data_IF_241575437506
#
_entry.id   IF_241575437506
#
_cell.length_a   1.000
_cell.length_b   1.000
_cell.length_c   1.000
_cell.angle_alpha   90.00
_cell.angle_beta   90.00
_cell.angle_gamma   90.00
#
_symmetry.space_group_name_H-M   'P 1'
#
loop_
_entity.id
_entity.type
_entity.pdbx_description
1 polymer ?
#
# COMPACT_ATOMS: atom_id res chain seq x y z
N UNK A 1 -3.94 27.43 10.32
CA UNK A 1 -3.65 25.88 11.04
C UNK A 1 -4.18 25.00 10.37
N UNK A 2 -3.26 23.81 10.61
CA UNK A 2 -4.03 22.53 9.27
C UNK A 2 -4.67 21.81 10.46
N UNK A 3 -5.97 21.72 9.98
CA UNK A 3 -7.32 20.37 10.56
C UNK A 3 -6.73 19.67 11.23
N UNK A 4 -7.07 19.44 12.52
CA UNK A 4 -7.16 18.39 13.35
C UNK A 4 -8.21 17.05 12.58
N UNK A 5 -7.45 15.88 11.77
CA UNK A 5 -7.83 15.27 10.95
C UNK A 5 -8.19 13.93 12.18
N UNK A 6 -9.05 12.85 12.51
CA UNK A 6 -9.17 12.19 13.03
C UNK A 6 -10.06 10.87 12.55
N UNK A 7 -9.41 9.78 13.04
CA UNK A 7 -10.06 8.82 12.56
C UNK A 7 -10.91 7.53 13.74
N UNK A 8 -12.06 7.06 13.57
CA UNK A 8 -12.19 5.97 14.60
C UNK A 8 -13.07 4.84 13.55
N UNK A 9 -12.40 3.51 14.28
CA UNK A 9 -13.06 2.41 13.57
C UNK A 9 -13.91 2.11 14.65
N UNK A 10 -15.19 1.19 14.08
CA UNK A 10 -15.93 0.45 15.16
C UNK A 10 -15.91 -0.83 14.69
N UNK A 11 -16.43 -1.78 15.77
CA UNK A 11 -16.68 -3.10 15.42
C UNK A 11 -15.22 -4.37 16.53
N UNK A 12 -16.66 -4.77 17.29
CA UNK A 12 -15.59 -5.80 18.26
C UNK A 12 -14.76 -6.60 17.66
N UNK A 13 -14.56 -7.30 16.18
CA UNK A 13 -13.73 -7.98 15.38
C UNK A 13 -12.67 -7.35 14.99
N UNK A 14 -12.74 -6.10 14.56
CA UNK A 14 -11.94 -5.24 14.39
C UNK A 14 -10.78 -4.96 16.28
N UNK A 15 -11.75 -4.51 16.83
CA UNK A 15 -11.02 -4.51 18.40
C UNK A 15 -9.96 -5.47 19.14
N UNK A 16 -10.77 -7.12 18.67
CA UNK A 16 -10.36 -7.79 18.84
C UNK A 16 -8.74 -8.56 18.43
N UNK A 17 -8.96 -7.92 16.95
CA UNK A 17 -7.93 -8.37 15.84
C UNK A 17 -8.26 -9.46 15.10
N UNK A 18 -9.15 -9.79 15.08
CA UNK A 18 -10.56 -10.81 14.21
C UNK A 18 -10.07 -10.49 12.78
N UNK A 19 -9.98 -9.46 12.95
CA UNK A 19 -10.03 -8.94 11.44
C UNK A 19 -8.71 -7.52 11.52
N UNK A 20 -8.10 -7.44 10.17
CA UNK A 20 -7.09 -6.20 10.35
C UNK A 20 -8.06 -4.95 9.44
N UNK A 21 -7.83 -3.57 10.33
CA UNK A 21 -8.00 -2.54 10.14
C UNK A 21 -7.37 -2.23 9.00
N UNK A 22 -7.79 -2.51 7.57
CA UNK A 22 -7.41 -2.22 6.74
C UNK A 22 -8.16 -1.13 6.22
N UNK A 23 -9.26 -0.54 6.67
CA UNK A 23 -10.02 0.64 6.11
C UNK A 23 -9.32 1.81 6.53
N UNK A 24 -8.75 2.56 8.23
CA UNK A 24 -8.21 2.75 8.20
C UNK A 24 -7.13 3.59 7.84
N UNK A 25 -6.31 2.16 7.58
CA UNK A 25 -4.82 2.16 6.88
C UNK A 25 -4.90 2.69 5.50
N UNK A 26 -5.66 2.74 4.59
CA UNK A 26 -6.63 3.00 3.50
C UNK A 26 -6.20 4.18 3.16
N UNK A 27 -7.87 4.54 4.32
CA UNK A 27 -8.05 6.24 4.46
C UNK A 27 -7.11 7.02 4.86
N UNK A 28 -6.41 7.21 5.69
CA UNK A 28 -4.95 7.25 6.36
C UNK A 28 -4.10 8.15 5.29
N UNK A 29 -3.56 6.43 4.40
CA UNK A 29 -2.89 6.84 3.50
C UNK A 29 -3.76 7.99 1.96
N UNK A 30 -4.78 7.27 1.91
CA UNK A 30 -5.50 8.17 0.80
C UNK A 30 -5.65 10.20 1.26
N UNK A 31 -6.14 10.06 2.45
CA UNK A 31 -5.80 11.49 2.92
C UNK A 31 -4.42 11.78 2.81
N UNK A 32 -3.68 11.24 2.80
CA UNK A 32 -2.15 11.88 2.82
C UNK A 32 -1.50 12.48 1.66
N UNK A 33 -2.07 11.04 0.49
CA UNK A 33 -2.01 11.59 -0.75
C UNK A 33 -3.00 12.66 -1.20
N UNK A 34 -3.66 13.44 -0.96
CA UNK A 34 -4.65 14.70 -0.71
C UNK A 34 -3.86 15.88 0.18
N UNK A 35 -2.92 14.97 0.99
CA UNK A 35 -1.98 16.38 1.44
C UNK A 35 -2.42 16.83 3.16
N UNK A 36 -4.06 15.57 3.48
CA UNK A 36 -4.21 16.02 4.54
C UNK A 36 -3.73 14.32 5.27
N UNK A 37 -3.02 15.11 6.60
CA UNK A 37 -2.56 14.37 7.52
C UNK A 37 -3.46 13.85 9.01
N UNK A 38 -3.47 12.87 8.95
CA UNK A 38 -4.25 11.98 10.02
C UNK A 38 -3.20 11.89 10.95
N UNK A 39 -4.12 12.62 12.15
CA UNK A 39 -3.63 13.17 13.92
C UNK A 39 -3.54 12.21 14.56
N UNK A 40 -5.06 11.46 14.73
CA UNK A 40 -4.93 10.15 15.87
C UNK A 40 -6.07 9.40 14.97
N UNK A 41 -5.95 7.94 15.82
CA UNK A 41 -6.83 6.64 14.83
C UNK A 41 -7.41 6.22 16.83
N UNK A 42 -8.58 5.97 16.35
CA UNK A 42 -8.91 5.24 18.25
C UNK A 42 -9.73 3.98 16.98
N UNK A 43 -9.94 2.51 18.00
CA UNK A 43 -10.75 1.55 17.55
C UNK A 43 -11.39 1.64 19.02
N UNK A 44 -12.53 0.83 18.72
CA UNK A 44 -13.78 0.92 19.44
C UNK A 44 -14.42 -0.55 19.43
N UNK A 45 -15.05 -1.54 20.23
CA UNK A 45 -16.05 -1.91 20.13
C UNK A 45 -17.40 -1.43 20.45
N UNK A 46 -18.54 -2.74 19.87
CA UNK A 46 -19.61 -1.94 19.80
C UNK A 46 -20.48 -1.61 21.23
N UNK A 47 -19.63 -0.81 22.17
CA UNK A 47 -20.24 -0.47 23.41
C UNK A 47 -20.40 1.47 23.00
N UNK A 48 -22.24 1.07 23.30
CA UNK A 48 -22.35 2.74 23.11
C UNK A 48 -22.16 3.51 24.25
N UNK A 49 -21.56 3.37 25.67
CA UNK A 49 -21.64 4.21 26.43
C UNK A 49 -19.63 4.81 25.82
N UNK A 50 -18.71 3.99 25.45
CA UNK A 50 -17.60 4.26 25.19
C UNK A 50 -17.84 4.86 23.83
N UNK A 51 -18.24 4.96 22.59
CA UNK A 51 -18.93 5.95 21.96
C UNK A 51 -19.27 6.77 22.13
N UNK A 52 -20.12 7.45 22.61
CA UNK A 52 -20.52 8.22 23.49
C UNK A 52 -19.43 9.13 24.22
N UNK A 53 -18.78 8.72 24.80
CA UNK A 53 -17.75 9.44 25.48
C UNK A 53 -16.59 10.05 24.09
N UNK A 54 -15.96 9.02 23.78
CA UNK A 54 -15.23 9.49 22.49
C UNK A 54 -15.62 10.56 21.86
N UNK A 55 -17.29 10.29 21.05
CA UNK A 55 -17.66 11.65 20.41
C UNK A 55 -17.85 12.67 21.68
N UNK A 56 -18.34 12.78 22.28
CA UNK A 56 -18.32 14.05 23.27
C UNK A 56 -17.01 14.86 23.68
N UNK A 57 -15.53 13.99 23.82
CA UNK A 57 -14.79 14.17 24.09
C UNK A 57 -13.59 14.76 22.67
N UNK A 58 -13.72 13.74 21.66
CA UNK A 58 -13.23 14.38 20.15
C UNK A 58 -14.24 15.52 19.65
N UNK A 59 -15.45 15.92 19.87
CA UNK A 59 -16.03 17.07 19.30
C UNK A 59 -15.52 18.70 19.73
N UNK A 60 -14.67 18.18 21.16
CA UNK A 60 -13.99 19.21 21.34
C UNK A 60 -12.51 19.32 21.08
N UNK A 61 -11.86 18.88 20.44
CA UNK A 61 -10.40 18.65 20.11
C UNK A 61 -9.85 18.39 18.27
N UNK A 62 -10.99 17.82 17.52
CA UNK A 62 -10.83 17.43 16.28
C UNK A 62 -12.02 18.52 15.49
N UNK A 63 -11.35 18.74 14.32
CA UNK A 63 -11.97 19.20 13.27
C UNK A 63 -13.17 18.37 12.72
N UNK A 64 -12.40 17.50 12.07
CA UNK A 64 -12.99 16.76 11.58
C UNK A 64 -12.60 15.09 12.39
N UNK A 65 -13.73 14.19 12.11
CA UNK A 65 -13.84 13.09 12.85
C UNK A 65 -14.40 12.10 11.59
N UNK A 66 -13.79 10.95 10.79
CA UNK A 66 -14.44 10.18 10.21
C UNK A 66 -14.39 9.18 11.05
N UNK A 67 -15.97 8.68 11.15
CA UNK A 67 -16.33 7.10 12.03
C UNK A 67 -16.51 6.27 11.17
N UNK A 68 -15.78 4.77 10.86
CA UNK A 68 -16.29 3.84 9.70
C UNK A 68 -16.44 2.64 10.75
N UNK A 69 -17.99 2.18 10.26
CA UNK A 69 -18.46 0.66 10.79
C UNK A 69 -19.59 1.16 11.89
N UNK A 70 -20.45 0.65 11.93
CA UNK A 70 -21.88 0.44 12.81
C UNK A 70 -22.85 1.32 12.33
N UNK A 71 -22.99 0.70 10.93
CA UNK A 71 -23.86 1.39 10.11
C UNK A 71 -24.72 -0.19 9.67
N UNK A 72 -25.03 -0.93 9.51
CA UNK A 72 -25.57 -1.92 9.19
C UNK A 72 -27.34 -2.21 9.76
N UNK A 73 -27.59 -3.28 8.94
CA UNK A 73 -28.88 -3.34 10.19
C UNK A 73 -28.96 -4.16 11.45
N UNK A 74 -27.98 -4.69 11.78
CA UNK A 74 -27.86 -5.36 13.04
C UNK A 74 -28.15 -5.02 14.56
N UNK A 75 -27.81 -5.39 15.45
CA UNK A 75 -28.11 -4.84 16.73
C UNK A 75 -26.84 -4.13 17.58
N UNK A 76 -25.73 -4.75 17.00
CA UNK A 76 -24.50 -4.23 17.37
C UNK A 76 -24.07 -2.99 16.25
N UNK A 77 -24.98 -2.50 15.08
CA UNK A 77 -24.46 -1.79 14.73
C UNK A 77 -25.26 -0.26 15.44
N UNK A 78 -24.55 0.45 16.09
CA UNK A 78 -24.99 1.22 17.16
C UNK A 78 -24.40 2.99 16.94
N UNK A 79 -23.88 3.11 16.07
CA UNK A 79 -22.74 4.06 15.79
C UNK A 79 -23.60 5.62 15.26
N UNK A 80 -25.02 5.53 14.88
CA UNK A 80 -26.12 6.49 14.66
C UNK A 80 -26.36 6.58 16.14
N UNK A 81 -27.18 5.56 16.95
CA UNK A 81 -27.51 6.03 18.25
C UNK A 81 -26.40 6.42 18.75
N UNK A 82 -25.38 6.07 18.95
CA UNK A 82 -24.02 6.69 19.97
C UNK A 82 -24.36 8.19 19.50
N UNK A 83 -24.21 8.45 18.73
CA UNK A 83 -23.80 9.61 17.96
C UNK A 83 -25.27 10.59 18.12
N UNK A 84 -26.58 10.17 17.66
CA UNK A 84 -27.87 10.95 18.52
C UNK A 84 -27.83 10.87 19.62
N UNK A 85 -27.09 10.26 20.94
CA UNK A 85 -27.27 10.39 21.76
C UNK A 85 -26.42 11.80 22.73
N UNK A 86 -24.55 11.70 22.28
CA UNK A 86 -23.89 12.49 22.22
C UNK A 86 -24.37 13.63 21.90
N UNK A 87 -25.29 13.87 20.68
CA UNK A 87 -25.57 15.29 20.29
C UNK A 87 -26.83 15.71 20.97
N UNK A 88 -27.33 14.93 22.12
CA UNK A 88 -28.42 14.97 23.00
C UNK A 88 -29.91 15.28 21.54
N UNK A 89 -29.65 14.29 20.47
CA UNK A 89 -30.97 14.89 19.56
C UNK A 89 -31.39 13.04 19.71
N UNK A 90 -32.93 12.77 18.80
CA UNK A 90 -33.71 11.72 18.30
C UNK A 90 -32.91 11.32 16.79
N UNK A 91 -33.03 10.36 16.53
CA UNK A 91 -33.21 9.71 14.96
C UNK A 91 -34.19 9.81 14.55
N UNK A 92 -34.28 10.01 13.39
CA UNK A 92 -35.53 10.38 12.42
C UNK A 92 -35.30 9.67 11.29
N UNK A 93 -36.30 9.18 10.56
CA UNK A 93 -36.53 8.36 9.37
C UNK A 93 -36.02 9.47 8.28
N UNK A 94 -35.10 9.47 7.53
CA UNK A 94 -34.99 10.04 6.58
C UNK A 94 -35.76 9.11 5.02
N UNK A 95 -36.86 9.95 5.00
CA UNK A 95 -37.93 8.95 3.91
C UNK A 95 -36.92 9.05 2.72
N UNK A 96 -36.53 10.06 2.09
CA UNK A 96 -35.29 9.87 0.75
C UNK A 96 -34.45 8.54 0.60
N UNK A 97 -33.67 8.29 1.98
CA UNK A 97 -32.96 7.34 1.59
C UNK A 97 -33.07 5.99 1.72
N UNK A 98 -34.59 6.20 2.85
CA UNK A 98 -35.54 4.79 2.44
C UNK A 98 -35.68 4.71 1.33
N UNK A 99 -36.78 5.41 0.70
CA UNK A 99 -36.84 5.31 -1.14
C UNK A 99 -36.04 4.77 -1.58
N UNK A 100 -34.73 5.15 -2.00
CA UNK A 100 -33.53 4.74 -2.23
C UNK A 100 -33.12 3.29 -1.90
N UNK A 101 -33.36 2.70 -0.60
CA UNK A 101 -33.18 1.57 -0.11
C UNK A 101 -34.38 0.61 -0.99
N UNK A 102 -35.42 0.90 -0.58
CA UNK A 102 -36.50 0.10 -1.64
C UNK A 102 -36.29 0.03 -2.87
N UNK A 103 -36.50 0.83 -3.60
CA UNK A 103 -35.61 0.78 -5.30
C UNK A 103 -34.10 -0.10 -5.19
N UNK A 104 -33.66 -0.33 -4.69
CA UNK A 104 -32.11 -0.84 -4.40
C UNK A 104 -32.46 -2.34 -4.60
N UNK A 105 -33.63 -2.78 -3.79
CA UNK A 105 -34.15 -4.30 -3.10
C UNK A 105 -35.02 -4.12 -4.17
N UNK A 106 -35.66 -3.63 -4.55
CA UNK A 106 -36.62 -3.62 -5.60
C UNK A 106 -35.72 -4.30 -7.49
N UNK A 107 -35.03 -3.30 -7.30
CA UNK A 107 -34.25 -3.85 -8.72
C UNK A 107 -33.36 -5.03 -8.59
N UNK A 108 -33.08 -5.90 -7.32
CA UNK A 108 -32.70 -6.86 -7.34
C UNK A 108 -33.80 -8.07 -6.80
N UNK A 109 -35.34 -7.58 -7.30
CA UNK A 109 -36.33 -9.03 -6.99
C UNK A 109 -36.48 -9.38 -6.12
N UNK A 110 -36.28 -8.58 -4.77
CA UNK A 110 -36.14 -8.47 -3.26
C UNK A 110 -37.34 -7.38 -2.28
N UNK A 111 -37.78 -7.99 -1.59
CA UNK A 111 -38.82 -7.18 -0.66
C UNK A 111 -37.16 -6.77 0.80
N UNK A 112 -37.24 -5.84 0.96
CA UNK A 112 -36.47 -5.08 1.84
C UNK A 112 -36.88 -5.60 3.44
N UNK A 113 -35.83 -5.98 4.03
CA UNK A 113 -36.36 -6.47 5.43
C UNK A 113 -36.48 -5.14 6.41
N UNK A 114 -37.72 -5.33 7.71
CA UNK A 114 -37.84 -4.28 8.02
C UNK A 114 -36.76 -3.55 8.67
N UNK A 115 -35.81 -4.84 9.43
CA UNK A 115 -34.46 -4.41 10.16
C UNK A 115 -33.87 -3.35 9.57
N UNK A 116 -33.68 -3.55 7.85
CA UNK A 116 -32.86 -2.76 6.80
C UNK A 116 -33.49 -0.82 7.50
N UNK A 117 -34.84 -0.69 7.74
CA UNK A 117 -35.25 0.60 8.12
C UNK A 117 -34.30 1.54 8.97
N UNK A 118 -33.64 0.36 9.97
CA UNK A 118 -32.51 1.17 11.09
C UNK A 118 -31.66 2.39 9.92
N UNK A 119 -30.75 1.61 8.73
CA UNK A 119 -29.93 2.34 8.37
C UNK A 119 -30.64 3.31 7.57
N UNK A 120 -31.75 3.86 7.94
CA UNK A 120 -32.29 5.35 7.10
C UNK A 120 -32.59 6.08 8.65
N UNK A 121 -32.20 5.66 9.50
CA UNK A 121 -32.69 6.36 10.91
C UNK A 121 -31.34 7.03 11.37
N UNK A 122 -31.49 8.28 11.01
CA UNK A 122 -30.59 9.46 11.07
C UNK A 122 -30.29 10.37 12.28
N UNK A 123 -29.42 10.65 13.43
CA UNK A 123 -29.37 11.71 13.81
C UNK A 123 -30.76 13.25 13.56
N UNK A 124 -31.18 13.71 14.50
CA UNK A 124 -32.04 15.03 14.09
C UNK A 124 -30.75 16.12 13.33
N UNK A 125 -30.70 16.78 12.10
CA UNK A 125 -30.48 17.60 11.46
C UNK A 125 -28.58 16.97 11.24
N UNK A 126 -28.86 15.35 10.90
CA UNK A 126 -27.55 14.80 10.17
C UNK A 126 -27.64 15.21 8.47
N UNK A 127 -26.64 15.97 8.06
CA UNK A 127 -26.42 15.68 6.71
C UNK A 127 -26.58 14.64 6.07
N UNK A 128 -27.04 14.23 4.89
CA UNK A 128 -26.95 12.20 4.37
C UNK A 128 -25.49 12.46 3.46
N UNK A 129 -24.40 11.21 4.00
CA UNK A 129 -23.69 11.04 2.79
C UNK A 129 -24.05 10.29 1.84
N UNK A 130 -23.78 10.02 0.22
CA UNK A 130 -24.68 9.27 -0.46
C UNK A 130 -23.19 7.88 -0.32
N UNK A 131 -24.21 6.95 -0.46
CA UNK A 131 -23.27 5.81 -1.09
C UNK A 131 -23.90 4.70 -2.08
N UNK A 132 -23.67 4.82 -2.90
CA UNK A 132 -23.95 4.53 -4.23
C UNK A 132 -23.81 2.75 -4.18
N UNK A 133 -22.77 2.06 -3.40
CA UNK A 133 -23.12 0.77 -3.28
C UNK A 133 -23.48 -0.14 -2.38
N UNK A 134 -23.54 0.25 -1.82
CA UNK A 134 -24.41 -0.27 -0.33
C UNK A 134 -25.93 -0.15 0.24
N UNK A 135 -26.49 -0.26 1.14
CA UNK A 135 -27.30 0.07 1.56
C UNK A 135 -27.68 1.08 2.85
N UNK A 136 -26.71 0.90 3.39
CA UNK A 136 -26.27 1.79 4.41
C UNK A 136 -25.68 3.12 4.08
N UNK A 137 -26.62 4.21 3.86
CA UNK A 137 -25.90 5.90 4.32
C UNK A 137 -25.12 6.01 5.40
N UNK A 138 -24.25 6.65 4.45
CA UNK A 138 -23.97 7.19 5.54
C UNK A 138 -23.91 8.70 6.34
N UNK A 139 -23.49 9.21 6.92
CA UNK A 139 -23.92 11.13 7.10
C UNK A 139 -23.30 11.79 8.29
N UNK A 140 -23.49 13.09 8.20
CA UNK A 140 -22.29 13.69 8.36
C UNK A 140 -23.45 15.19 10.13
N UNK A 141 -22.91 14.75 11.09
CA UNK A 141 -23.00 15.56 12.03
C UNK A 141 -22.46 16.67 12.84
N UNK A 142 -22.33 17.93 12.84
CA UNK A 142 -21.79 18.90 13.63
C UNK A 142 -21.79 18.97 15.04
N UNK A 143 -20.80 18.08 15.94
CA UNK A 143 -20.79 18.32 17.06
C UNK A 143 -19.87 19.31 17.79
N UNK A 144 -20.27 20.46 18.26
CA UNK A 144 -19.14 21.32 18.57
C UNK A 144 -18.52 21.69 17.52
N UNK A 145 -17.51 22.01 17.82
CA UNK A 145 -16.45 22.38 16.80
C UNK A 145 -16.02 21.07 15.58
N UNK A 146 -16.62 20.09 16.13
CA UNK A 146 -16.14 19.03 15.05
C UNK A 146 -17.34 18.53 13.91
N UNK A 147 -16.67 18.43 13.07
CA UNK A 147 -17.34 17.84 11.49
C UNK A 147 -17.53 16.22 11.99
N UNK A 148 -18.26 15.49 12.33
CA UNK A 148 -18.62 13.96 12.58
C UNK A 148 -18.96 13.31 11.03
N UNK A 149 -18.37 12.26 10.22
CA UNK A 149 -18.65 11.51 8.94
C UNK A 149 -18.90 10.05 9.25
N UNK A 150 -19.63 9.77 9.15
CA UNK A 150 -20.29 8.04 9.57
C UNK A 150 -19.84 7.62 8.24
N UNK A 151 -19.42 6.25 8.43
CA UNK A 151 -18.98 5.32 7.15
C UNK A 151 -19.52 4.28 7.13
N UNK A 152 -20.15 3.40 5.98
CA UNK A 152 -20.25 1.72 6.39
C UNK A 152 -18.75 1.02 6.39
N UNK A 153 -18.51 0.16 7.60
CA UNK A 153 -17.52 -0.82 7.38
C UNK A 153 -16.93 -1.79 6.24
N UNK A 154 -17.58 -1.52 4.96
CA UNK A 154 -17.45 -2.53 4.10
C UNK A 154 -16.45 -1.74 3.39
N UNK A 155 -15.15 -2.08 3.00
CA UNK A 155 -14.23 -1.26 2.22
C UNK A 155 -14.96 -0.99 0.63
N UNK A 156 -15.22 -1.60 -0.59
CA UNK A 156 -15.83 -0.93 -1.55
C UNK A 156 -16.29 0.00 -0.99
N UNK A 157 -17.21 -0.13 -0.61
CA UNK A 157 -18.48 1.62 -0.15
C UNK A 157 -17.67 2.57 0.26
N UNK A 158 -17.01 2.83 1.82
CA UNK A 158 -16.22 3.63 2.30
C UNK A 158 -15.10 3.79 1.88
N UNK A 159 -14.25 2.96 0.50
CA UNK A 159 -13.46 3.86 -0.59
C UNK A 159 -13.88 4.72 -1.93
N UNK A 160 -15.26 4.71 -2.21
CA UNK A 160 -16.36 5.63 -3.02
C UNK A 160 -16.85 6.42 -2.83
N UNK A 161 -17.40 6.35 -1.38
CA UNK A 161 -17.69 7.51 -0.47
C UNK A 161 -16.36 8.29 -0.39
N UNK A 162 -15.13 8.23 0.00
CA UNK A 162 -14.19 8.58 0.39
C UNK A 162 -14.11 9.88 -1.07
N UNK A 163 -13.84 9.18 -1.94
CA UNK A 163 -13.27 10.19 -3.38
C UNK A 163 -15.12 10.77 -3.79
N UNK A 164 -15.76 10.53 -3.60
CA UNK A 164 -17.21 11.39 -4.10
C UNK A 164 -17.74 11.99 -2.86
N UNK A 165 -17.73 12.05 -1.98
CA UNK A 165 -18.75 12.66 -1.35
C UNK A 165 -17.65 13.25 -0.10
N UNK A 166 -16.38 12.49 0.29
CA UNK A 166 -15.64 13.09 1.92
C UNK A 166 -14.56 14.06 1.57
N UNK A 167 -14.15 13.63 0.31
CA UNK A 167 -12.84 14.36 0.25
C UNK A 167 -13.17 15.74 -0.69
N UNK A 168 -14.49 15.69 -1.53
CA UNK A 168 -14.96 17.24 -1.93
C UNK A 168 -15.25 18.25 -1.11
N UNK A 169 -15.84 17.63 0.40
CA UNK A 169 -16.40 18.23 1.91
C UNK A 169 -15.43 18.87 2.27
N UNK A 170 -14.15 18.17 2.49
CA UNK A 170 -13.02 18.65 3.19
C UNK A 170 -12.66 19.66 2.71
N UNK A 171 -12.25 19.48 0.83
CA UNK A 171 -12.11 20.40 -0.06
C UNK A 171 -12.86 22.09 0.85
N UNK A 172 -14.40 22.05 0.60
CA UNK A 172 -15.22 22.87 0.80
C UNK A 172 -15.20 23.53 2.10
N UNK A 173 -14.62 22.44 3.18
CA UNK A 173 -14.38 22.88 4.46
C UNK A 173 -13.29 23.48 4.91
N UNK A 174 -11.99 22.94 4.27
CA UNK A 174 -10.65 23.46 5.19
C UNK A 174 -9.64 24.07 3.44
N UNK A 175 -10.34 24.37 2.72
CA UNK A 175 -9.72 24.87 1.39
C UNK A 175 -9.29 23.40 0.40
N UNK A 176 -8.68 23.84 -0.60
CA UNK A 176 -8.52 22.74 -1.55
C UNK A 176 -7.54 21.40 -1.41
N UNK A 177 -6.60 21.19 -1.59
CA UNK A 177 -5.85 20.08 -1.30
C UNK A 177 -5.07 20.77 -0.02
N UNK A 178 -4.60 19.50 0.97
CA UNK A 178 -3.90 19.74 1.98
C UNK A 178 -2.78 20.19 1.25
N UNK A 179 -1.76 21.09 2.70
CA UNK A 179 -1.01 21.34 2.31
C UNK A 179 0.64 20.09 2.29
N UNK A 180 0.20 19.30 2.69
CA UNK A 180 1.33 18.18 2.80
C UNK A 180 1.66 17.52 1.64
N UNK A 181 2.97 17.39 0.87
CA UNK A 181 3.14 16.66 -0.11
C UNK A 181 4.20 15.10 0.12
N UNK A 182 3.87 14.25 -0.71
CA UNK A 182 5.04 13.06 0.04
C UNK A 182 5.38 12.54 -1.18
N UNK A 183 6.93 12.46 -1.25
CA UNK A 183 7.80 12.02 -2.14
C UNK A 183 8.21 10.44 -1.79
N UNK A 184 7.69 9.57 -2.69
CA UNK A 184 8.10 8.16 -1.75
C UNK A 184 9.33 7.54 -2.77
N UNK A 185 10.12 6.91 -2.51
CA UNK A 185 11.17 5.66 -2.82
C UNK A 185 11.43 4.58 -2.59
N UNK A 186 11.21 3.56 -3.30
CA UNK A 186 11.16 2.26 -2.77
C UNK A 186 12.51 1.28 -3.21
N UNK A 187 13.05 1.48 -1.80
CA UNK A 187 14.71 0.65 -2.35
C UNK A 187 14.37 -0.95 -1.98
N UNK A 188 15.40 -1.69 -2.48
CA UNK A 188 15.21 -3.00 -2.32
C UNK A 188 17.28 -3.15 -2.16
N UNK A 189 17.66 -4.27 -1.27
CA UNK A 189 18.61 -4.82 -0.77
C UNK A 189 19.19 -4.38 0.38
N UNK A 190 18.38 -2.90 1.11
CA UNK A 190 19.21 -2.85 2.36
C UNK A 190 18.21 -3.36 3.94
N UNK A 191 19.07 -3.41 4.58
CA UNK A 191 18.46 -3.63 5.76
C UNK A 191 17.82 -2.25 6.95
N UNK A 192 16.93 -2.45 7.80
CA UNK A 192 16.47 -1.47 8.21
C UNK A 192 16.97 -0.71 9.21
N UNK A 193 18.39 -1.53 10.07
CA UNK A 193 19.25 -1.10 10.58
C UNK A 193 20.58 -0.55 10.02
N UNK A 194 20.79 -0.78 8.64
CA UNK A 194 21.87 -0.39 7.70
C UNK A 194 21.29 0.64 7.14
N UNK A 195 20.02 1.21 6.94
CA UNK A 195 19.32 2.27 6.36
C UNK A 195 19.23 3.46 7.62
N UNK A 196 18.93 2.88 8.68
CA UNK A 196 18.85 3.81 9.79
C UNK A 196 20.08 4.43 10.19
N UNK A 197 21.71 3.66 9.96
CA UNK A 197 22.99 3.91 10.34
C UNK A 197 22.97 5.37 8.85
N UNK A 198 22.39 5.10 8.04
CA UNK A 198 22.93 6.08 7.07
C UNK A 198 22.28 7.18 7.23
N UNK A 199 20.75 7.25 7.81
CA UNK A 199 20.00 8.16 7.29
C UNK A 199 19.59 9.12 8.72
N UNK A 200 20.12 8.42 9.81
CA UNK A 200 19.30 9.14 11.09
C UNK A 200 20.55 10.22 11.56
N UNK A 201 21.23 9.98 11.09
CA UNK A 201 22.18 11.08 11.22
C UNK A 201 22.26 12.67 10.47
N UNK A 202 21.32 12.21 9.67
CA UNK A 202 21.44 13.35 9.03
C UNK A 202 20.27 14.31 9.10
N UNK A 203 20.98 15.60 8.79
CA UNK A 203 19.43 17.05 9.14
C UNK A 203 18.91 16.73 8.20
N UNK A 204 17.38 16.86 8.07
CA UNK A 204 16.50 17.02 7.28
C UNK A 204 16.35 18.71 6.86
N UNK A 205 16.08 19.27 5.71
CA UNK A 205 15.56 20.56 5.41
C UNK A 205 14.49 20.94 6.83
N UNK A 206 14.03 22.05 6.80
CA UNK A 206 12.81 22.37 7.44
C UNK A 206 11.43 22.43 6.90
N UNK A 207 11.21 21.22 7.32
CA UNK A 207 9.49 21.24 7.03
C UNK A 207 8.96 19.77 6.69
N UNK A 208 10.61 19.34 6.55
CA UNK A 208 10.52 17.69 5.68
C UNK A 208 11.09 16.83 6.86
N UNK A 209 9.93 15.76 6.33
CA UNK A 209 10.26 14.96 7.75
C UNK A 209 10.21 13.44 7.20
N UNK A 210 11.90 12.49 7.11
CA UNK A 210 11.63 11.27 6.95
C UNK A 210 11.04 10.48 7.59
N UNK A 211 9.98 9.41 6.60
CA UNK A 211 9.60 8.06 7.35
C UNK A 211 9.94 7.42 6.41
N UNK A 212 9.85 5.99 7.27
CA UNK A 212 10.22 4.66 6.89
C UNK A 212 9.42 3.58 6.62
N UNK A 213 9.13 2.51 5.85
CA UNK A 213 7.88 1.64 6.21
C UNK A 213 8.95 0.45 5.47
N UNK A 214 9.22 -0.40 6.74
CA UNK A 214 9.69 -1.89 5.77
C UNK A 214 8.41 -2.92 5.29
N UNK A 215 8.63 -3.64 3.94
CA UNK A 215 7.73 -4.06 2.79
C UNK A 215 8.26 -5.26 2.46
N UNK A 216 8.84 -6.15 2.62
CA UNK A 216 8.97 -7.25 2.09
C UNK A 216 8.92 -7.44 0.61
N UNK A 217 9.29 -7.61 -0.36
CA UNK A 217 11.34 -7.26 -0.48
C UNK A 217 11.63 -5.60 -0.36
N UNK A 218 10.99 -5.03 -0.32
CA UNK A 218 11.55 -3.52 -0.13
C UNK A 218 11.38 -2.78 0.96
N UNK A 219 12.13 -1.65 0.97
CA UNK A 219 11.75 -0.87 2.15
C UNK A 219 11.22 0.71 1.47
N UNK A 220 10.53 0.93 1.77
CA UNK A 220 9.89 2.57 1.23
C UNK A 220 10.08 3.51 2.32
N UNK A 221 11.02 4.72 1.57
CA UNK A 221 11.23 6.00 2.29
C UNK A 221 10.42 6.78 2.01
N UNK A 222 9.88 8.04 2.72
CA UNK A 222 9.31 8.72 2.18
C UNK A 222 9.74 10.37 2.98
N UNK A 223 9.96 10.78 1.90
CA UNK A 223 9.49 12.84 2.44
C UNK A 223 8.74 13.46 2.50
N UNK A 224 8.01 13.91 3.79
CA UNK A 224 6.32 14.35 4.30
C UNK A 224 6.92 15.66 4.40
N UNK A 225 6.33 16.86 3.34
CA UNK A 225 6.89 17.74 3.23
C UNK A 225 5.43 18.99 3.42
N UNK A 226 5.92 19.63 4.30
CA UNK A 226 4.76 20.30 4.83
C UNK A 226 4.47 21.46 4.35
N UNK A 227 5.88 22.12 3.30
CA UNK A 227 5.62 23.37 2.81
C UNK A 227 6.29 23.37 1.02
N UNK A 228 5.76 23.93 0.46
CA UNK A 228 5.96 24.15 -0.62
C UNK A 228 6.91 24.69 -1.26
N UNK A 229 8.80 24.26 -0.84
CA UNK A 229 9.69 24.86 -0.83
C UNK A 229 10.69 23.77 -1.46
N UNK A 230 10.75 24.64 -2.99
CA UNK A 230 11.45 23.47 -3.76
C UNK A 230 12.67 23.44 -3.90
N UNK A 231 13.36 24.46 -3.59
CA UNK A 231 14.79 24.09 -3.05
C UNK A 231 15.04 23.42 -2.32
N UNK A 232 14.32 23.21 -0.68
CA UNK A 232 14.53 22.52 0.17
C UNK A 232 14.21 21.13 -0.27
N UNK A 233 13.07 20.71 -0.70
CA UNK A 233 12.59 19.79 -1.76
C UNK A 233 13.52 18.94 -2.51
N UNK A 234 14.05 19.40 -2.91
CA UNK A 234 15.39 19.44 -4.19
C UNK A 234 16.51 18.75 -3.43
N UNK A 235 17.16 19.44 -1.95
CA UNK A 235 17.81 19.14 -1.87
C UNK A 235 17.50 18.02 -0.89
N UNK A 236 16.17 17.58 -0.03
CA UNK A 236 16.68 16.69 0.55
C UNK A 236 16.42 14.72 -0.15
N UNK A 237 15.93 15.21 -1.49
CA UNK A 237 16.03 14.41 -2.54
C UNK A 237 17.36 14.04 -2.85
N UNK A 238 18.13 14.98 -3.30
CA UNK A 238 19.54 15.04 -3.45
C UNK A 238 20.55 14.14 -2.54
N UNK A 239 20.50 14.65 -1.11
CA UNK A 239 20.91 13.99 0.13
C UNK A 239 20.23 12.54 0.21
N UNK A 240 18.78 12.10 -0.06
CA UNK A 240 18.47 10.83 0.19
C UNK A 240 19.50 9.87 -0.95
N UNK A 241 18.95 10.45 -2.13
CA UNK A 241 19.52 9.49 -3.17
C UNK A 241 21.29 9.60 -3.06
N UNK A 242 21.63 10.50 -2.32
CA UNK A 242 23.29 9.79 -2.61
C UNK A 242 23.67 8.63 -1.33
N UNK A 243 22.96 8.78 -0.54
CA UNK A 243 22.97 7.44 0.48
C UNK A 243 22.19 6.10 0.02
N UNK A 244 21.25 6.66 -0.29
CA UNK A 244 20.47 4.94 -0.95
C UNK A 244 20.31 4.83 -2.60
N UNK A 245 21.04 5.92 -3.66
CA UNK A 245 20.47 5.92 -4.79
C UNK A 245 20.70 4.57 -5.50
N UNK A 246 21.98 4.13 -5.07
CA UNK A 246 21.99 2.52 -5.75
C UNK A 246 21.06 1.31 -5.67
N UNK A 247 20.33 1.67 -4.50
CA UNK A 247 19.19 0.70 -3.97
C UNK A 247 18.08 1.07 -4.53
N UNK A 248 17.45 2.23 -5.25
CA UNK A 248 16.42 2.78 -5.36
C UNK A 248 15.69 1.94 -7.22
N UNK A 249 14.48 1.66 -6.32
CA UNK A 249 13.71 0.41 -7.58
C UNK A 249 13.05 1.25 -8.14
N UNK A 250 11.86 2.19 -7.61
CA UNK A 250 11.03 3.06 -7.88
C UNK A 250 10.95 4.21 -7.45
N UNK A 251 10.28 5.14 -7.69
CA UNK A 251 10.16 6.22 -7.06
C UNK A 251 8.30 6.79 -7.17
N UNK A 252 7.92 7.30 -5.70
CA UNK A 252 6.47 7.96 -6.07
C UNK A 252 5.38 6.33 -6.43
N UNK A 253 5.65 5.63 -7.04
CA UNK A 253 4.54 4.18 -7.15
C UNK A 253 4.89 3.05 -7.56
N UNK A 254 5.37 2.18 -7.11
CA UNK A 254 6.35 0.96 -7.01
C UNK A 254 5.05 -0.15 -8.30
N UNK A 255 5.28 0.38 -9.75
CA UNK A 255 4.46 -0.59 -10.30
C UNK A 255 5.35 -0.39 -11.68
N UNK A 256 5.89 -2.14 -11.46
CA UNK A 256 6.44 -2.60 -12.61
C UNK A 256 5.70 -2.68 -14.09
N UNK A 257 4.76 -2.80 -14.40
CA UNK A 257 3.62 -2.96 -15.43
C UNK A 257 4.05 -1.79 -16.28
N UNK A 258 3.71 -0.20 -15.86
CA UNK A 258 4.18 0.91 -15.80
C UNK A 258 5.72 1.03 -16.46
N UNK A 259 6.98 0.59 -15.23
CA UNK A 259 8.24 1.18 -15.42
C UNK A 259 8.75 -0.19 -16.33
N UNK A 260 8.49 -0.98 -16.60
CA UNK A 260 9.57 -2.26 -17.28
C UNK A 260 8.50 -2.71 -18.33
N UNK A 261 7.20 -2.78 -18.10
CA UNK A 261 6.22 -3.55 -19.48
C UNK A 261 6.67 -2.65 -20.73
N UNK A 262 7.19 -1.04 -21.28
CA UNK A 262 7.21 -0.85 -22.31
C UNK A 262 8.88 -1.23 -22.57
N UNK A 263 9.30 -1.66 -21.29
CA UNK A 263 11.00 -1.61 -22.27
C UNK A 263 10.92 -3.18 -22.83
N UNK A 264 10.64 -4.20 -22.30
CA UNK A 264 9.75 -5.90 -22.13
C UNK A 264 9.16 -5.96 -23.68
N UNK A 265 8.50 -4.80 -23.85
CA UNK A 265 7.67 -5.02 -25.18
C UNK A 265 8.66 -5.65 -25.90
N UNK A 266 8.36 -6.17 -27.41
CA UNK A 266 9.01 -7.77 -28.34
C UNK A 266 10.23 -7.65 -27.76
N UNK A 267 10.63 -7.91 -26.25
CA UNK A 267 12.03 -8.65 -26.18
C UNK A 267 11.38 -10.33 -25.88
N UNK A 268 12.25 -10.82 -26.76
CA UNK A 268 12.12 -12.70 -26.17
C UNK A 268 12.40 -12.81 -24.64
N UNK A 269 12.19 -12.79 -23.92
CA UNK A 269 12.34 -13.18 -22.47
C UNK A 269 12.11 -14.35 -22.19
N UNK A 270 13.14 -15.23 -21.91
CA UNK A 270 12.73 -16.51 -20.85
C UNK A 270 13.37 -16.50 -20.02
N UNK A 271 12.09 -17.09 -19.24
CA UNK A 271 12.53 -17.51 -17.59
C UNK A 271 12.87 -18.70 -16.89
N UNK A 272 13.75 -19.53 -15.79
CA UNK A 272 13.60 -20.25 -15.57
C UNK A 272 14.24 -20.62 -14.34
N UNK A 273 13.40 -21.31 -13.62
CA UNK A 273 13.35 -21.09 -12.29
C UNK A 273 13.15 -22.50 -11.46
N UNK A 274 13.72 -22.68 -10.43
CA UNK A 274 14.12 -23.88 -9.34
C UNK A 274 13.50 -23.15 -8.25
N UNK A 275 14.81 -22.16 -7.62
CA UNK A 275 14.61 -22.01 -5.66
C UNK A 275 13.63 -20.96 -5.44
N UNK A 276 13.07 -19.85 -6.20
CA UNK A 276 11.91 -19.30 -6.32
C UNK A 276 10.53 -19.60 -6.21
N UNK A 277 10.39 -20.74 -6.64
CA UNK A 277 9.57 -21.86 -6.54
C UNK A 277 7.96 -21.44 -7.14
N UNK A 278 8.39 -20.74 -8.43
CA UNK A 278 6.97 -20.13 -9.50
C UNK A 278 7.01 -18.62 -9.34
N UNK A 279 7.82 -18.19 -7.97
CA UNK A 279 7.65 -16.76 -7.56
C UNK A 279 7.93 -15.57 -8.94
N UNK A 280 8.95 -16.07 -9.47
CA UNK A 280 9.26 -15.62 -10.72
C UNK A 280 8.72 -15.13 -11.71
N UNK A 281 8.46 -15.97 -11.98
CA UNK A 281 7.28 -16.30 -13.30
C UNK A 281 5.68 -15.78 -12.76
N UNK A 282 5.27 -16.07 -12.40
CA UNK A 282 4.11 -15.01 -11.54
C UNK A 282 4.66 -13.72 -11.26
N UNK A 283 5.47 -12.99 -10.66
CA UNK A 283 6.29 -11.26 -10.71
C UNK A 283 6.14 -11.30 -12.48
N UNK A 284 6.76 -11.55 -13.53
CA UNK A 284 6.97 -11.32 -14.66
C UNK A 284 5.41 -11.47 -15.37
N UNK A 285 4.88 -11.89 -14.83
CA UNK A 285 3.03 -12.54 -15.51
C UNK A 285 2.27 -11.20 -15.56
N UNK A 286 2.48 -10.78 -13.78
CA UNK A 286 1.81 -9.13 -13.45
C UNK A 286 2.64 -7.91 -14.50
N UNK A 287 3.73 -7.97 -15.38
CA UNK A 287 4.33 -7.11 -15.82
C UNK A 287 4.08 -7.11 -17.43
N UNK A 288 3.90 -8.03 -18.12
CA UNK A 288 4.20 -8.80 -19.08
C UNK A 288 3.67 -10.27 -19.18
N UNK A 289 3.19 -10.55 -20.39
CA UNK A 289 2.33 -11.85 -21.18
C UNK A 289 3.30 -12.31 -22.06
N UNK A 290 4.55 -11.50 -23.00
CA UNK A 290 5.09 -11.91 -23.64
C UNK A 290 6.67 -12.37 -23.33
N UNK A 291 6.77 -13.29 -22.59
CA UNK A 291 8.04 -14.18 -22.21
C UNK A 291 7.42 -15.84 -22.51
N UNK A 292 8.42 -16.87 -22.09
CA UNK A 292 8.31 -18.49 -21.60
C UNK A 292 9.04 -18.01 -20.47
N UNK A 293 8.29 -19.36 -19.32
CA UNK A 293 8.60 -19.86 -18.27
C UNK A 293 8.35 -20.84 -18.36
N UNK A 294 10.05 -21.34 -17.75
CA UNK A 294 10.25 -22.71 -17.37
C UNK A 294 10.15 -22.93 -15.85
N UNK A 295 9.26 -23.84 -14.96
CA UNK A 295 9.81 -24.23 -13.97
C UNK A 295 10.14 -25.32 -13.92
N UNK A 296 11.99 -25.90 -13.75
CA UNK A 296 12.57 -27.28 -13.70
C UNK A 296 13.65 -27.27 -12.37
N UNK A 297 13.52 -28.81 -12.34
CA UNK A 297 14.23 -29.79 -11.08
C UNK A 297 15.54 -29.53 -11.83
N UNK A 298 16.81 -29.43 -10.99
CA UNK A 298 18.17 -29.94 -11.35
C UNK A 298 18.95 -28.58 -11.96
N UNK A 299 18.18 -27.65 -11.77
CA UNK A 299 19.26 -26.32 -12.36
C UNK A 299 20.42 -25.87 -11.64
N UNK A 300 21.62 -26.04 -12.51
CA UNK A 300 22.83 -25.86 -11.67
C UNK A 300 22.75 -24.87 -9.75
N UNK A 301 23.46 -25.58 -8.77
CA UNK A 301 24.00 -24.92 -7.85
C UNK A 301 24.91 -23.87 -7.58
N UNK A 302 25.87 -24.04 -8.67
CA UNK A 302 27.22 -22.88 -8.73
C UNK A 302 26.90 -22.15 -9.29
N UNK A 303 27.69 -20.93 -9.55
CA UNK A 303 27.36 -19.62 -10.69
C UNK A 303 27.62 -19.98 -11.93
N UNK A 304 29.57 -20.67 -11.64
CA UNK A 304 29.68 -20.90 -12.95
C UNK A 304 29.00 -22.13 -14.09
N UNK A 305 28.62 -23.12 -13.57
CA UNK A 305 27.69 -24.22 -14.17
C UNK A 305 26.16 -23.56 -14.81
N UNK A 306 25.75 -22.37 -13.75
CA UNK A 306 24.66 -21.73 -14.28
C UNK A 306 24.79 -20.76 -15.05
N UNK A 307 25.94 -20.12 -15.15
CA UNK A 307 26.08 -18.80 -16.28
C UNK A 307 26.27 -19.89 -17.57
N UNK A 308 27.02 -20.98 -17.85
CA UNK A 308 27.34 -21.79 -18.67
C UNK A 308 25.92 -22.51 -19.02
N UNK A 309 25.00 -22.87 -18.57
CA UNK A 309 23.78 -23.65 -18.49
C UNK A 309 22.95 -22.84 -19.20
N UNK A 310 22.79 -21.26 -18.63
CA UNK A 310 22.11 -20.31 -18.98
C UNK A 310 22.41 -20.04 -20.72
N UNK A 311 23.75 -19.68 -20.83
CA UNK A 311 24.46 -19.48 -22.50
C UNK A 311 24.32 -20.07 -23.21
N UNK A 312 23.22 -21.53 -22.77
CA UNK A 312 22.73 -22.84 -23.75
C UNK A 312 21.23 -22.07 -24.34
N UNK A 313 20.59 -21.07 -23.83
CA UNK A 313 19.43 -20.65 -24.24
C UNK A 313 19.33 -20.35 -25.66
N UNK A 314 18.43 -20.71 -26.48
CA UNK A 314 18.31 -20.29 -27.78
C UNK A 314 17.91 -18.45 -27.94
N UNK A 315 17.25 -17.69 -26.94
CA UNK A 315 17.01 -16.35 -26.79
C UNK A 315 17.99 -15.68 -26.02
N UNK A 316 18.07 -14.31 -27.00
CA UNK A 316 19.19 -13.25 -26.04
C UNK A 316 19.00 -12.61 -24.92
N UNK A 317 17.55 -12.71 -24.54
CA UNK A 317 17.40 -12.22 -23.01
C UNK A 317 16.58 -13.67 -21.87
N UNK A 318 17.59 -13.85 -21.42
CA UNK A 318 17.16 -14.82 -20.36
C UNK A 318 17.67 -14.71 -18.58
N UNK A 319 16.42 -14.81 -17.66
CA UNK A 319 17.06 -14.82 -16.49
C UNK A 319 16.64 -16.44 -15.99
N UNK A 320 17.66 -16.95 -15.05
CA UNK A 320 17.88 -17.75 -14.16
C UNK A 320 17.92 -17.99 -12.56
N UNK A 321 16.89 -18.73 -11.86
CA UNK A 321 17.28 -18.82 -10.59
C UNK A 321 17.70 -20.03 -10.20
N UNK A 322 18.46 -20.58 -10.36
CA UNK A 322 19.06 -22.04 -9.72
C UNK A 322 18.67 -22.68 -8.51
N UNK A 323 19.30 -23.95 -8.57
CA UNK A 323 19.02 -24.74 -7.23
C UNK A 323 19.74 -24.26 -5.92
N UNK A 324 18.94 -24.67 -4.58
CA UNK A 324 20.12 -24.07 -3.57
C UNK A 324 21.07 -24.86 -3.33
N UNK A 325 22.21 -24.41 -3.05
CA UNK A 325 23.38 -25.34 -3.04
C UNK A 325 24.48 -24.67 -1.76
N UNK A 326 25.42 -25.14 -1.28
CA UNK A 326 26.07 -25.25 -0.07
C UNK A 326 26.58 -23.71 -0.09
N UNK A 327 26.98 -22.72 -0.94
CA UNK A 327 27.41 -21.19 -1.13
C UNK A 327 25.92 -20.51 -1.40
N UNK A 328 24.97 -20.92 -1.19
CA UNK A 328 23.91 -20.11 -1.80
C UNK A 328 22.89 -20.43 -2.64
N UNK A 329 22.03 -19.73 -3.32
CA UNK A 329 21.24 -19.90 -4.26
C UNK A 329 22.07 -18.62 -5.84
N UNK A 330 22.44 -19.61 -6.57
CA UNK A 330 23.13 -18.68 -8.13
C UNK A 330 21.67 -18.20 -8.76
N UNK A 331 21.83 -16.77 -9.18
CA UNK A 331 21.24 -15.85 -9.69
C UNK A 331 21.75 -15.38 -11.17
N UNK A 332 21.21 -15.93 -12.32
CA UNK A 332 22.07 -15.27 -14.01
C UNK A 332 21.18 -14.54 -14.14
N UNK A 333 21.45 -13.60 -15.32
CA UNK A 333 21.07 -12.67 -16.33
C UNK A 333 21.97 -13.16 -17.60
N UNK A 334 21.46 -13.80 -18.72
CA UNK A 334 22.03 -13.88 -19.94
C UNK A 334 21.84 -12.59 -20.81
N UNK A 335 22.21 -11.76 -21.35
CA UNK A 335 22.16 -10.33 -22.08
C UNK A 335 23.00 -10.87 -23.89
N UNK A 336 22.52 -10.06 -24.50
CA UNK A 336 23.53 -10.17 -25.93
C UNK A 336 24.98 -10.24 -25.38
N UNK A 337 25.05 -9.06 -24.61
CA UNK A 337 26.89 -9.03 -24.30
C UNK A 337 27.40 -10.21 -23.06
N UNK A 338 26.75 -10.50 -22.75
CA UNK A 338 27.27 -11.23 -21.18
C UNK A 338 26.26 -12.00 -20.55
N UNK A 339 26.59 -12.88 -20.11
CA UNK A 339 25.80 -13.90 -18.57
C UNK A 339 26.53 -13.31 -17.44
N UNK A 340 26.07 -12.69 -16.56
CA UNK A 340 26.17 -11.95 -15.13
C UNK A 340 25.31 -12.56 -14.46
N UNK A 341 26.04 -13.48 -13.40
CA UNK A 341 25.75 -14.12 -12.16
C UNK A 341 26.30 -14.00 -10.54
N UNK A 342 25.18 -13.87 -9.84
CA UNK A 342 25.64 -13.72 -8.38
C UNK A 342 25.01 -14.98 -7.50
N UNK A 343 25.82 -15.28 -6.50
CA UNK A 343 25.23 -16.38 -5.68
C UNK A 343 25.28 -15.50 -4.14
N UNK A 344 23.84 -15.63 -3.98
CA UNK A 344 23.22 -14.99 -2.76
C UNK A 344 22.89 -16.16 -1.49
N UNK A 345 23.60 -15.89 -0.50
CA UNK A 345 23.32 -16.49 0.91
C UNK A 345 21.73 -16.07 1.49
N UNK A 346 21.07 -17.14 1.51
CA UNK A 346 19.85 -16.88 2.72
C UNK A 346 19.75 -16.84 3.43
N UNK A 347 19.26 -16.17 4.64
CA UNK A 347 19.49 -16.33 6.57
C UNK A 347 18.19 -16.27 6.77
N UNK A 348 16.91 -15.76 5.58
CA UNK A 348 15.27 -15.48 6.06
C UNK A 348 15.04 -16.98 6.10
N UNK A 349 14.46 -17.35 7.11
CA UNK A 349 13.70 -18.93 7.91
C UNK A 349 12.34 -19.10 6.78
N UNK A 350 11.76 -18.01 7.03
CA UNK A 350 10.69 -18.55 6.34
C UNK A 350 10.30 -18.62 4.50
N UNK A 351 10.16 -19.77 4.14
CA UNK A 351 10.26 -20.06 2.78
C UNK A 351 9.51 -19.70 1.95
N UNK A 352 8.63 -18.80 2.20
CA UNK A 352 7.80 -17.77 1.07
C UNK A 352 8.91 -16.57 0.73
N UNK A 353 9.31 -15.57 1.84
CA UNK A 353 10.07 -14.64 2.31
C UNK A 353 11.22 -14.87 1.14
N UNK A 354 11.96 -16.16 1.84
CA UNK A 354 13.16 -16.14 0.67
C UNK A 354 12.84 -16.27 -0.75
N UNK A 355 11.81 -17.32 -1.25
CA UNK A 355 11.18 -17.44 -2.66
C UNK A 355 11.07 -16.03 -3.11
N UNK A 356 10.20 -14.57 -2.35
CA UNK A 356 9.87 -13.30 -2.59
C UNK A 356 11.52 -13.03 -3.10
N UNK A 357 12.00 -12.59 -2.31
CA UNK A 357 13.55 -12.29 -2.24
C UNK A 357 14.36 -12.79 -3.64
N UNK A 358 14.39 -13.98 -4.05
CA UNK A 358 14.99 -14.30 -4.77
C UNK A 358 14.82 -14.15 -6.15
N UNK A 359 13.08 -14.35 -6.28
CA UNK A 359 12.68 -13.47 -7.65
C UNK A 359 12.44 -12.27 -7.83
N UNK A 360 12.69 -11.15 -6.76
CA UNK A 360 13.24 -9.83 -6.49
C UNK A 360 14.41 -9.61 -6.88
N UNK A 361 15.58 -10.39 -6.74
CA UNK A 361 16.77 -10.48 -7.19
C UNK A 361 16.85 -10.57 -8.67
N UNK A 362 16.49 -11.84 -8.93
CA UNK A 362 16.48 -11.74 -10.83
C UNK A 362 15.22 -10.54 -11.46
N UNK A 363 14.70 -10.33 -10.99
CA UNK A 363 13.32 -8.80 -11.32
C UNK A 363 14.55 -7.21 -11.61
N UNK A 364 15.27 -7.36 -10.42
CA UNK A 364 16.16 -6.07 -9.73
C UNK A 364 17.49 -6.44 -11.21
N UNK A 365 18.10 -7.67 -11.39
CA UNK A 365 18.67 -7.76 -12.32
C UNK A 365 18.60 -7.38 -13.67
N UNK A 366 17.22 -7.90 -13.90
CA UNK A 366 16.53 -7.56 -15.24
C UNK A 366 16.44 -6.27 -15.43
N UNK A 367 15.81 -5.54 -14.50
CA UNK A 367 15.33 -3.55 -14.52
C UNK A 367 16.64 -3.08 -14.59
N UNK A 368 17.88 -3.12 -13.77
CA UNK A 368 19.29 -2.84 -13.83
C UNK A 368 19.44 -2.69 -15.21
N UNK A 369 19.39 -3.92 -16.19
CA UNK A 369 20.30 -4.23 -17.11
C UNK A 369 19.54 -3.18 -18.36
N UNK A 370 17.50 -3.25 -17.68
CA UNK A 370 16.74 -2.07 -19.04
C UNK A 370 16.70 -1.37 -18.71
N UNK A 371 17.51 -0.41 -17.60
CA UNK A 371 17.38 0.59 -17.85
C UNK A 371 19.21 1.25 -17.50
N UNK A 372 19.75 0.64 -18.15
CA UNK A 372 21.52 0.72 -18.28
C UNK A 372 21.77 0.96 -17.11
N UNK A 373 21.71 0.55 -16.06
CA UNK A 373 22.46 0.46 -14.56
C UNK A 373 23.38 -0.66 -14.98
N UNK A 374 24.45 -0.68 -13.56
CA UNK A 374 25.05 -1.64 -13.29
C UNK A 374 24.15 -2.91 -12.83
N UNK A 375 24.01 -4.06 -13.15
CA UNK A 375 23.38 -5.16 -13.04
C UNK A 375 23.14 -5.75 -11.64
N UNK A 376 24.69 -5.83 -11.15
CA UNK A 376 24.78 -6.57 -9.37
C UNK A 376 25.35 -5.28 -8.88
N UNK A 377 24.62 -5.71 -7.73
CA UNK A 377 25.02 -4.37 -6.66
C UNK A 377 25.08 -5.63 -5.52
N UNK A 378 26.00 -4.81 -4.58
CA UNK A 378 25.68 -5.46 -2.97
C UNK A 378 24.41 -5.29 -2.42
N UNK A 379 23.94 -6.36 -1.51
CA UNK A 379 22.88 -6.28 -1.21
C UNK A 379 22.90 -6.37 0.53
N UNK A 380 22.81 -5.61 1.55
CA UNK A 380 23.19 -5.59 2.94
C UNK A 380 22.00 -6.93 3.52
N UNK A 381 20.97 -7.30 3.02
CA UNK A 381 19.99 -8.35 3.70
C UNK A 381 20.33 -9.36 2.77
N UNK A 382 20.95 -9.46 1.26
CA UNK A 382 21.36 -10.81 0.96
C UNK A 382 23.22 -11.07 0.45
N UNK A 383 23.96 -11.25 1.34
CA UNK A 383 25.25 -11.29 1.11
C UNK A 383 26.02 -12.18 -0.43
N UNK A 384 26.49 -11.51 -0.93
CA UNK A 384 26.97 -12.22 -2.05
C UNK A 384 28.26 -12.87 -1.60
N UNK A 385 28.22 -14.41 -2.31
CA UNK A 385 29.04 -15.37 -2.05
C UNK A 385 29.99 -15.17 -3.13
N UNK A 386 29.80 -15.04 -4.57
CA UNK A 386 30.66 -15.27 -5.50
C UNK A 386 29.69 -14.17 -6.70
N UNK A 387 30.49 -13.56 -7.57
CA UNK A 387 30.07 -12.46 -9.05
C UNK A 387 30.91 -13.36 -10.11
N UNK A 388 30.07 -13.56 -11.05
CA UNK A 388 31.00 -14.54 -12.31
C UNK A 388 30.01 -13.42 -13.48
N UNK A 389 31.16 -13.08 -14.67
CA UNK A 389 30.53 -12.50 -15.66
C UNK A 389 31.21 -13.17 -17.20
N UNK A 390 30.59 -14.02 -17.69
CA UNK A 390 30.73 -14.71 -18.54
C UNK A 390 30.60 -13.78 -20.24
N UNK A 391 31.79 -13.82 -21.28
CA UNK A 391 31.31 -13.35 -22.19
C UNK A 391 30.41 -14.06 -22.97
N UNK A 392 29.48 -13.48 -23.76
CA UNK A 392 28.89 -14.01 -24.74
C UNK A 392 29.33 -15.15 -25.57
N UNK A 393 28.79 -16.23 -25.91
CA UNK A 393 29.10 -17.34 -26.93
C UNK A 393 28.75 -16.93 -28.56
N UNK A 394 29.91 -16.18 -28.67
CA UNK A 394 29.81 -15.74 -30.50
C UNK A 394 29.64 -16.41 -31.52
#
# INVERSE_FOLDING_TARGET
MEPVIELVSTGDEVLTGLIVDTNAAWLSQRLLEQGWQVRRRFTLGDDKADLVALFEQRSHEADLVIVNGGLGPTSDDISAEAMAAAAGVPLELNEHWLAVMEQKYASRNRAMPKSNIKQAMLPRGAELVDNPIGTACGFAVRLNRATFIFTPGVPSELKKMVEEEILPRMQRQFGGRGSNQVRRFFLFGLSESGLSDRLDNQSWPSGITLGYRANLPTIELKLIIERDDVAAIAAAEAQLLAEVGAHLVARDELNFATSLGPLLHKQELTLFEEASGGRLTDTISTITAEFEGHYLSGLPDNAEDLGLWLQRSARPLALAVGAEGPEGVPVALLTEQSCQVQTLKLHFRDPLSRRRLLAFVALDMLRRHLQGQEVMIDYDILPCSERLVLASAS
#
